data_IF_794749557254
#
_entry.id   IF_794749557254
#
_cell.length_a   1.000
_cell.length_b   1.000
_cell.length_c   1.000
_cell.angle_alpha   90.00
_cell.angle_beta   90.00
_cell.angle_gamma   90.00
#
_symmetry.space_group_name_H-M   'P 1'
#
loop_
_entity.id
_entity.type
_entity.pdbx_description
1 polymer ?
#
# COMPACT_ATOMS: atom_id res chain seq x y z
N UNK A 1 14.68 20.14 -3.03
CA UNK A 1 15.91 19.67 -1.92
C UNK A 1 17.10 19.23 -2.04
N UNK A 2 17.24 17.99 -2.99
CA UNK A 2 18.44 17.01 -3.20
C UNK A 2 18.99 18.00 -4.21
N UNK A 3 18.79 18.34 -5.21
CA UNK A 3 19.70 19.42 -6.12
C UNK A 3 20.37 20.71 -5.71
N UNK A 4 19.01 21.26 -4.69
CA UNK A 4 19.49 22.74 -3.86
C UNK A 4 20.67 22.66 -2.59
N UNK A 5 20.53 21.74 -2.07
CA UNK A 5 21.09 21.21 -1.12
C UNK A 5 22.34 20.47 -1.30
N UNK A 6 22.66 20.20 -2.34
CA UNK A 6 23.92 19.44 -2.72
C UNK A 6 24.45 18.84 -3.93
N UNK A 7 23.78 19.71 -5.13
CA UNK A 7 23.65 20.00 -6.83
C UNK A 7 23.45 18.69 -7.32
N UNK A 8 23.10 17.44 -6.21
CA UNK A 8 22.66 16.41 -7.01
C UNK A 8 21.90 16.24 -8.35
N UNK A 9 22.40 15.47 -9.58
CA UNK A 9 20.82 15.33 -10.66
C UNK A 9 20.41 13.47 -10.19
N UNK A 10 19.58 13.20 -10.38
CA UNK A 10 18.82 11.85 -10.43
C UNK A 10 18.56 11.71 -12.02
N UNK A 11 19.17 10.69 -12.54
CA UNK A 11 18.83 10.13 -14.04
C UNK A 11 18.29 8.87 -13.89
N UNK A 12 16.63 8.46 -14.51
CA UNK A 12 16.04 7.71 -14.23
C UNK A 12 16.40 7.05 -16.13
N UNK A 13 16.79 5.42 -15.83
CA UNK A 13 16.74 5.09 -17.20
C UNK A 13 15.57 4.06 -16.82
N UNK A 14 14.81 4.02 -17.81
CA UNK A 14 13.57 3.64 -18.35
C UNK A 14 13.50 2.05 -18.44
N UNK A 15 12.52 1.49 -18.06
CA UNK A 15 12.46 0.11 -18.16
C UNK A 15 10.56 -0.64 -18.00
N UNK A 16 10.21 -1.72 -18.74
CA UNK A 16 9.12 -2.31 -17.68
C UNK A 16 9.08 -3.40 -17.05
N UNK A 17 7.79 -3.10 -16.33
CA UNK A 17 7.85 -4.55 -15.00
C UNK A 17 8.32 -5.60 -15.29
N UNK A 18 8.42 -6.30 -16.79
CA UNK A 18 8.76 -7.36 -17.09
C UNK A 18 10.28 -7.80 -16.78
N UNK A 19 10.40 -6.39 -17.71
CA UNK A 19 12.51 -6.53 -17.85
C UNK A 19 12.90 -5.82 -16.90
N UNK A 20 12.60 -5.37 -15.92
CA UNK A 20 13.49 -4.38 -14.94
C UNK A 20 14.75 -4.92 -14.24
N UNK A 21 14.53 -6.85 -14.17
CA UNK A 21 15.46 -7.16 -13.71
C UNK A 21 16.34 -7.95 -14.35
N UNK A 22 16.00 -8.26 -15.51
CA UNK A 22 16.92 -8.42 -16.86
C UNK A 22 18.08 -7.26 -17.03
N UNK A 23 17.17 -6.24 -17.39
CA UNK A 23 17.85 -4.87 -17.84
C UNK A 23 18.96 -4.54 -16.63
N UNK A 24 18.21 -4.23 -15.33
CA UNK A 24 19.54 -4.07 -13.88
C UNK A 24 20.16 -5.18 -14.30
N UNK A 25 20.64 -6.36 -14.03
CA UNK A 25 21.41 -7.63 -14.22
C UNK A 25 22.22 -7.01 -15.75
N UNK A 26 22.18 -6.96 -16.60
CA UNK A 26 22.61 -6.12 -18.04
C UNK A 26 23.59 -5.20 -17.51
N UNK A 27 22.99 -4.16 -17.13
CA UNK A 27 23.68 -2.95 -16.35
C UNK A 27 24.56 -2.77 -15.53
N UNK A 28 24.41 -3.98 -14.63
CA UNK A 28 25.44 -4.09 -13.42
C UNK A 28 26.42 -4.46 -14.25
N UNK A 29 26.03 -5.83 -14.35
CA UNK A 29 27.01 -6.72 -15.04
C UNK A 29 28.25 -6.10 -15.96
N UNK A 30 27.21 -5.05 -16.57
CA UNK A 30 28.14 -4.11 -18.11
C UNK A 30 29.20 -3.17 -17.06
N UNK A 31 28.85 -2.63 -16.18
CA UNK A 31 29.85 -1.63 -15.23
C UNK A 31 28.82 -0.50 -15.53
N UNK A 32 27.53 -0.36 -15.73
CA UNK A 32 27.11 0.66 -16.20
C UNK A 32 26.80 1.95 -15.49
N UNK A 33 27.39 1.73 -14.01
CA UNK A 33 27.31 2.40 -13.26
C UNK A 33 25.82 2.95 -12.88
N UNK A 34 24.76 2.27 -12.71
CA UNK A 34 23.53 2.49 -12.16
C UNK A 34 23.73 2.35 -10.29
N UNK A 35 23.53 3.28 -9.92
CA UNK A 35 23.24 3.64 -8.49
C UNK A 35 22.37 3.42 -7.03
N UNK A 36 21.22 2.81 -7.87
CA UNK A 36 20.33 3.06 -6.90
C UNK A 36 18.76 1.66 -8.10
N UNK A 37 18.05 1.14 -7.54
CA UNK A 37 17.14 0.28 -8.37
C UNK A 37 16.16 0.23 -6.89
N UNK A 38 14.60 1.00 -7.61
CA UNK A 38 13.56 1.00 -6.78
C UNK A 38 12.92 -0.46 -6.23
N UNK A 39 12.70 -0.68 -4.93
CA UNK A 39 12.35 -1.88 -4.33
C UNK A 39 11.62 -2.59 -4.29
N UNK A 40 11.36 -3.80 -4.34
CA UNK A 40 10.20 -4.52 -4.71
C UNK A 40 10.13 -5.53 -3.85
N UNK A 41 9.21 -6.69 -4.03
CA UNK A 41 9.66 -7.92 -3.38
C UNK A 41 10.62 -8.43 -3.98
N UNK A 42 10.91 -8.62 -5.42
CA UNK A 42 11.83 -9.54 -5.74
C UNK A 42 13.69 -9.33 -5.47
N UNK A 43 13.76 -7.81 -4.88
CA UNK A 43 14.86 -6.81 -4.02
C UNK A 43 15.47 -8.28 -2.87
N UNK A 44 14.83 -8.83 -2.17
CA UNK A 44 14.88 -9.51 -1.02
C UNK A 44 14.62 -10.90 -0.95
N UNK A 45 14.62 -11.91 -0.73
CA UNK A 45 16.08 -12.18 -0.67
C UNK A 45 16.74 -12.53 -1.79
N UNK A 46 15.92 -12.64 -3.21
CA UNK A 46 16.91 -13.09 -4.20
C UNK A 46 17.69 -11.85 -5.29
N UNK A 47 17.46 -10.73 -4.97
CA UNK A 47 18.54 -9.69 -5.78
C UNK A 47 19.59 -9.82 -4.92
N UNK A 48 19.47 -9.67 -4.00
CA UNK A 48 20.87 -10.01 -2.87
C UNK A 48 21.18 -10.98 -2.78
N UNK A 49 20.66 -12.27 -2.86
CA UNK A 49 21.69 -13.21 -3.21
C UNK A 49 22.25 -13.56 -4.17
N UNK A 50 21.44 -12.67 -5.85
CA UNK A 50 22.20 -13.00 -7.10
C UNK A 50 23.43 -11.91 -7.17
N UNK A 51 23.68 -11.16 -6.25
CA UNK A 51 24.55 -10.10 -6.58
C UNK A 51 24.51 -8.77 -6.85
N UNK A 52 23.29 -8.52 -7.12
CA UNK A 52 22.84 -7.11 -7.56
C UNK A 52 22.82 -6.19 -7.08
N UNK A 53 22.63 -6.06 -5.41
CA UNK A 53 22.51 -5.18 -4.35
C UNK A 53 23.86 -5.25 -3.73
N UNK A 54 24.09 -3.98 -3.12
CA UNK A 54 24.82 -3.96 -1.66
C UNK A 54 24.45 -3.57 -0.54
N UNK A 55 24.98 -3.84 0.44
CA UNK A 55 24.87 -3.09 1.85
C UNK A 55 25.29 -1.76 1.87
N UNK A 56 23.85 -1.02 2.35
CA UNK A 56 23.89 0.01 2.79
C UNK A 56 24.43 0.75 4.00
N UNK A 57 24.46 -0.15 4.96
CA UNK A 57 25.03 0.38 6.35
C UNK A 57 26.19 1.14 6.61
N UNK A 58 27.04 0.99 5.72
CA UNK A 58 27.99 2.49 5.45
C UNK A 58 28.03 3.56 5.18
N UNK A 59 26.97 3.83 4.47
CA UNK A 59 26.04 4.82 4.06
C UNK A 59 25.25 5.57 4.80
N UNK A 60 24.41 5.34 5.58
CA UNK A 60 23.22 5.74 6.81
C UNK A 60 23.79 5.66 8.24
N UNK A 61 23.09 5.92 9.08
CA UNK A 61 23.04 6.17 10.11
C UNK A 61 21.66 5.85 11.28
N UNK A 62 21.68 4.89 11.11
CA UNK A 62 20.19 4.07 11.76
C UNK A 62 19.35 4.74 13.00
N UNK A 63 20.46 4.80 14.10
CA UNK A 63 20.52 5.86 15.28
C UNK A 63 20.04 7.22 15.27
N UNK A 64 20.31 7.93 13.95
CA UNK A 64 20.22 9.25 13.65
C UNK A 64 18.44 9.04 13.87
N UNK A 65 17.65 10.83 14.64
CA UNK A 65 16.36 11.10 14.15
C UNK A 65 15.69 11.04 13.18
N UNK A 66 16.41 10.83 11.92
CA UNK A 66 15.87 11.22 10.72
C UNK A 66 15.48 9.67 9.91
N UNK A 67 16.33 8.58 10.43
CA UNK A 67 16.20 7.58 10.17
C UNK A 67 15.16 6.91 11.48
N UNK A 68 14.64 7.31 12.45
CA UNK A 68 14.33 6.21 13.34
C UNK A 68 12.64 6.18 12.82
N UNK A 69 12.44 6.72 12.17
CA UNK A 69 10.74 6.30 11.90
C UNK A 69 10.90 4.84 10.91
N UNK A 70 11.66 5.21 10.20
CA UNK A 70 11.97 3.90 9.38
C UNK A 70 12.82 2.56 10.08
N UNK A 71 13.33 2.32 10.93
CA UNK A 71 14.27 1.68 11.38
C UNK A 71 13.69 0.20 11.31
N UNK A 72 12.84 0.37 11.99
CA UNK A 72 11.57 -0.73 12.12
C UNK A 72 11.49 -1.87 11.30
N UNK A 73 11.27 -1.00 9.92
CA UNK A 73 11.24 -1.50 8.52
C UNK A 73 12.27 -1.43 7.59
N UNK A 74 13.46 -0.99 8.40
CA UNK A 74 14.47 -1.01 7.59
C UNK A 74 15.13 -2.56 8.38
N UNK A 75 14.96 -3.20 9.33
CA UNK A 75 15.30 -4.41 9.84
C UNK A 75 14.45 -5.58 8.95
N UNK A 76 13.07 -5.64 8.74
CA UNK A 76 13.12 -6.09 7.61
C UNK A 76 13.58 -6.89 6.48
N UNK A 77 14.41 -5.98 5.87
CA UNK A 77 15.71 -6.20 4.97
C UNK A 77 16.44 -6.58 5.21
N UNK A 78 16.81 -6.39 6.57
CA UNK A 78 18.42 -7.33 7.02
C UNK A 78 18.67 -8.68 5.92
N UNK A 79 19.63 -8.74 5.68
CA UNK A 79 19.97 -9.77 5.42
C UNK A 79 21.43 -10.57 5.71
N UNK A 80 21.89 -11.82 6.39
CA UNK A 80 23.15 -11.92 6.92
C UNK A 80 23.60 -10.81 8.41
N UNK A 81 22.78 -10.02 8.86
CA UNK A 81 22.89 -9.16 9.85
C UNK A 81 23.57 -7.61 8.65
N UNK A 82 23.00 -7.61 7.70
CA UNK A 82 23.25 -6.44 6.88
C UNK A 82 21.97 -5.66 6.20
N UNK A 83 22.14 -4.61 6.20
CA UNK A 83 20.55 -4.08 5.38
C UNK A 83 21.16 -3.71 4.36
N UNK A 84 19.91 -4.10 3.31
CA UNK A 84 20.29 -3.88 1.58
C UNK A 84 19.06 -2.82 1.16
N UNK A 85 18.02 -2.35 1.58
CA UNK A 85 17.28 -1.56 1.29
C UNK A 85 16.97 -0.03 1.83
N UNK A 86 17.17 1.04 1.48
CA UNK A 86 16.78 2.31 2.25
C UNK A 86 15.62 2.68 2.07
N UNK A 87 15.16 2.47 2.98
CA UNK A 87 12.88 2.54 3.22
C UNK A 87 12.76 3.79 3.33
N UNK A 88 12.19 4.90 2.83
CA UNK A 88 11.84 6.07 2.24
C UNK A 88 10.35 6.16 2.72
N UNK A 89 9.23 5.19 3.05
CA UNK A 89 8.20 5.60 3.80
C UNK A 89 7.63 4.39 4.20
N UNK A 90 6.68 4.33 4.77
CA UNK A 90 5.86 3.17 5.20
C UNK A 90 4.40 3.48 5.03
N UNK A 91 3.67 2.84 4.26
CA UNK A 91 2.18 3.29 3.58
C UNK A 91 1.02 1.79 4.17
N UNK A 92 0.15 2.07 4.80
CA UNK A 92 -0.99 0.79 3.93
C UNK A 92 -1.01 0.65 2.08
N UNK A 93 -0.55 -0.64 2.62
CA UNK A 93 -1.07 -1.48 1.31
C UNK A 93 -2.42 -1.44 0.71
N UNK A 94 -3.52 -1.32 1.62
CA UNK A 94 -4.60 -1.36 0.67
C UNK A 94 -5.75 -0.39 1.78
N UNK A 95 -7.10 0.07 1.06
CA UNK A 95 -7.60 1.12 1.47
C UNK A 95 -9.05 0.48 0.68
N UNK A 96 -10.10 0.50 1.92
CA UNK A 96 -11.39 0.25 1.23
C UNK A 96 -12.24 2.23 0.95
N UNK A 97 -12.23 1.85 -0.46
CA UNK A 97 -13.10 3.44 -0.75
C UNK A 97 -14.54 3.14 -0.66
N UNK A 98 -14.96 4.48 -0.72
CA UNK A 98 -16.51 4.66 -0.80
C UNK A 98 -17.43 5.54 -1.25
N UNK A 99 -18.58 5.51 -1.70
CA UNK A 99 -19.14 6.57 -1.99
C UNK A 99 -20.21 7.38 -0.99
N UNK A 100 -19.82 8.42 0.05
CA UNK A 100 -20.25 8.76 1.01
C UNK A 100 -21.77 9.20 0.81
N UNK A 101 -22.21 9.36 -0.40
CA UNK A 101 -23.71 9.65 -0.71
C UNK A 101 -24.27 8.54 -0.96
N UNK A 102 -23.91 7.10 -1.23
CA UNK A 102 -24.30 5.60 -1.26
C UNK A 102 -24.33 5.15 0.45
N UNK A 103 -23.58 5.67 1.16
CA UNK A 103 -23.29 5.24 2.46
C UNK A 103 -24.72 6.56 3.20
N UNK A 104 -24.60 7.71 2.97
CA UNK A 104 -25.84 8.51 3.37
C UNK A 104 -27.25 7.51 2.70
N UNK A 105 -27.66 7.62 1.73
CA UNK A 105 -29.07 7.00 0.78
C UNK A 105 -29.23 5.87 1.70
N UNK A 106 -28.18 5.14 1.98
CA UNK A 106 -28.82 3.49 2.82
C UNK A 106 -28.99 3.47 4.14
N UNK A 107 -28.70 4.82 4.82
CA UNK A 107 -28.45 5.05 6.45
C UNK A 107 -27.84 4.55 7.18
N UNK A 108 -26.68 4.29 6.24
CA UNK A 108 -25.23 3.33 7.17
C UNK A 108 -24.32 4.37 7.86
N UNK A 109 -23.92 4.02 8.99
CA UNK A 109 -22.69 5.12 9.73
C UNK A 109 -21.48 4.98 8.82
N UNK A 110 -21.15 5.99 8.67
CA UNK A 110 -19.50 6.19 7.91
C UNK A 110 -18.64 5.27 8.11
N UNK A 111 -17.61 4.56 7.22
CA UNK A 111 -16.31 3.95 7.64
C UNK A 111 -15.53 4.02 8.23
N UNK A 112 -15.01 5.61 8.42
CA UNK A 112 -14.24 6.23 9.07
C UNK A 112 -14.39 6.70 10.41
N UNK A 113 -15.70 7.21 10.69
CA UNK A 113 -16.61 7.03 11.62
C UNK A 113 -16.46 6.21 12.92
N UNK A 114 -16.83 4.99 12.22
CA UNK A 114 -16.64 3.37 12.84
C UNK A 114 -15.17 2.97 12.94
N UNK A 115 -14.39 3.27 12.13
CA UNK A 115 -13.10 3.16 12.67
C UNK A 115 -12.58 3.81 13.71
N UNK A 116 -12.91 5.18 13.62
CA UNK A 116 -12.34 5.85 14.93
C UNK A 116 -12.95 5.40 16.41
N UNK A 117 -14.26 5.15 15.86
CA UNK A 117 -15.13 4.66 17.20
C UNK A 117 -14.97 2.87 17.85
N UNK A 118 -13.55 2.41 16.66
CA UNK A 118 -13.15 1.40 17.13
C UNK A 118 -14.07 -0.09 16.50
N UNK A 119 -15.18 0.20 15.82
CA UNK A 119 -16.64 -0.62 15.39
C UNK A 119 -16.19 -1.03 14.23
N UNK A 120 -15.76 -0.49 12.77
CA UNK A 120 -15.09 -0.96 11.88
C UNK A 120 -14.11 -2.07 12.13
N UNK A 121 -15.01 -3.22 11.63
CA UNK A 121 -14.62 -4.58 11.45
C UNK A 121 -15.12 -5.10 10.58
N UNK A 122 -14.46 -6.77 10.84
CA UNK A 122 -15.25 -7.81 9.41
C UNK A 122 -16.88 -8.24 9.70
N UNK A 123 -17.24 -8.20 11.29
CA UNK A 123 -18.58 -8.06 11.16
C UNK A 123 -19.68 -6.82 10.67
N UNK A 124 -19.32 -5.59 10.80
CA UNK A 124 -19.84 -4.69 10.79
C UNK A 124 -19.84 -4.42 9.09
N UNK A 125 -18.33 -4.50 8.24
CA UNK A 125 -18.49 -4.35 6.94
C UNK A 125 -19.58 -5.74 6.37
N UNK A 126 -19.28 -6.73 6.64
CA UNK A 126 -20.36 -7.59 6.01
C UNK A 126 -21.50 -7.34 6.27
N UNK A 127 -22.04 -6.81 7.42
CA UNK A 127 -23.54 -6.60 7.69
C UNK A 127 -23.88 -5.39 6.77
N UNK A 128 -23.07 -4.22 6.45
CA UNK A 128 -23.52 -3.22 5.75
C UNK A 128 -23.60 -4.13 4.23
N UNK A 129 -22.45 -4.64 3.58
CA UNK A 129 -22.20 -5.59 2.37
C UNK A 129 -23.77 -6.02 2.24
N UNK A 130 -24.34 -6.79 3.06
CA UNK A 130 -25.42 -7.78 3.00
C UNK A 130 -26.90 -7.07 3.22
N UNK A 131 -26.58 -5.89 3.92
CA UNK A 131 -28.04 -4.78 4.27
C UNK A 131 -27.98 -4.44 2.24
N UNK A 132 -27.02 -4.12 2.08
CA UNK A 132 -26.94 -3.19 0.56
C UNK A 132 -27.37 -3.69 -0.83
N UNK A 133 -26.96 -5.26 -0.18
CA UNK A 133 -27.10 -6.67 -1.56
C UNK A 133 -28.41 -6.33 -1.39
N UNK A 134 -29.16 -6.89 -0.12
CA UNK A 134 -30.67 -7.52 -0.20
C UNK A 134 -31.54 -5.81 -0.33
N UNK A 135 -31.03 -5.36 -0.33
CA UNK A 135 -31.81 -3.96 -0.65
C UNK A 135 -32.09 -3.63 -2.47
N UNK A 136 -31.37 -4.20 -3.22
CA UNK A 136 -31.74 -4.43 -4.46
C UNK A 136 -30.93 -5.68 -5.09
N UNK A 137 -30.79 -7.14 -4.78
CA UNK A 137 -30.55 -8.31 -5.26
C UNK A 137 -30.04 -8.30 -6.85
N UNK A 138 -30.53 -7.65 -7.54
CA UNK A 138 -30.48 -7.78 -9.10
C UNK A 138 -29.82 -6.81 -9.80
N UNK A 139 -29.39 -5.22 -8.67
CA UNK A 139 -28.36 -4.52 -9.53
C UNK A 139 -27.49 -3.96 -8.34
N UNK A 140 -27.09 -4.23 -7.34
CA UNK A 140 -26.35 -3.73 -6.03
C UNK A 140 -24.84 -5.19 -6.53
N UNK A 141 -23.67 -4.58 -6.04
CA UNK A 141 -22.49 -4.99 -5.92
C UNK A 141 -21.88 -4.96 -4.54
N UNK A 142 -21.27 -5.44 -3.67
CA UNK A 142 -20.94 -5.70 -2.29
C UNK A 142 -19.87 -4.77 -2.32
N UNK A 143 -19.09 -5.87 -3.04
CA UNK A 143 -17.47 -5.81 -2.64
C UNK A 143 -16.91 -6.17 -3.97
N UNK A 144 -16.24 -4.93 -4.67
CA UNK A 144 -15.35 -5.30 -5.63
C UNK A 144 -13.98 -4.84 -5.70
N UNK A 145 -12.86 -4.78 -6.19
CA UNK A 145 -11.78 -4.24 -6.02
C UNK A 145 -10.38 -5.29 -6.53
N UNK A 146 -9.55 -4.72 -7.14
CA UNK A 146 -8.14 -5.13 -7.34
C UNK A 146 -7.62 -6.08 -6.03
N UNK A 147 -7.41 -5.53 -5.36
CA UNK A 147 -6.94 -5.91 -4.27
C UNK A 147 -7.46 -6.62 -3.01
N UNK A 148 -9.31 -6.81 -3.16
CA UNK A 148 -9.70 -6.66 -2.10
C UNK A 148 -9.48 -8.41 -1.42
N UNK A 149 -9.00 -9.95 -1.87
CA UNK A 149 -9.04 -10.30 -1.44
C UNK A 149 -7.96 -10.81 -0.58
N UNK A 150 -6.76 -10.19 -1.25
CA UNK A 150 -5.44 -9.75 -0.07
C UNK A 150 -5.31 -9.07 0.85
N UNK A 151 -5.82 -8.17 0.60
CA UNK A 151 -6.21 -7.09 1.67
C UNK A 151 -6.96 -8.21 2.91
N UNK A 152 -7.93 -8.44 2.40
CA UNK A 152 -8.58 -9.02 3.19
C UNK A 152 -7.88 -10.47 4.42
N UNK A 153 -7.55 -11.19 3.66
CA UNK A 153 -6.38 -12.39 4.07
C UNK A 153 -5.78 -11.88 4.85
N UNK A 154 -4.57 -10.29 4.61
CA UNK A 154 -3.73 -9.63 5.33
C UNK A 154 -4.42 -9.11 6.56
N UNK A 155 -5.65 -9.09 6.55
CA UNK A 155 -6.32 -7.88 7.76
C UNK A 155 -6.30 -8.98 9.14
N UNK A 156 -6.35 -10.48 8.93
CA UNK A 156 -6.73 -11.43 9.82
C UNK A 156 -4.90 -10.91 11.44
N UNK A 157 -4.72 -10.04 11.10
CA UNK A 157 -2.68 -9.70 12.04
C UNK A 157 -2.03 -10.63 11.86
N UNK A 158 -1.60 -11.17 10.64
CA UNK A 158 -0.52 -11.55 11.12
C UNK A 158 -0.16 -11.55 9.71
N UNK A 159 1.46 -11.74 9.50
CA UNK A 159 1.95 -12.28 8.47
C UNK A 159 2.13 -13.81 7.99
N UNK A 160 1.77 -14.14 6.47
CA UNK A 160 1.35 -15.10 5.86
C UNK A 160 3.00 -15.63 6.31
N UNK A 161 4.05 -14.94 6.28
CA UNK A 161 5.69 -15.86 5.86
C UNK A 161 6.47 -14.37 6.99
N UNK A 162 7.21 -15.04 7.92
CA UNK A 162 7.62 -14.14 8.72
C UNK A 162 9.38 -14.29 8.62
N UNK A 163 9.97 -13.35 9.10
CA UNK A 163 11.73 -13.61 9.14
C UNK A 163 12.66 -13.32 10.86
N UNK A 164 12.64 -14.34 11.45
CA UNK A 164 12.61 -13.79 12.54
C UNK A 164 13.92 -14.80 13.09
N UNK A 165 15.33 -13.91 13.80
CA UNK A 165 16.19 -14.81 14.15
C UNK A 165 16.87 -15.59 12.72
N UNK A 166 17.34 -15.13 11.62
CA UNK A 166 17.65 -15.43 10.96
C UNK A 166 16.68 -16.79 10.39
N UNK A 167 15.73 -17.45 10.84
CA UNK A 167 14.72 -18.14 10.54
C UNK A 167 13.47 -17.96 9.93
N UNK A 168 13.06 -18.86 8.83
CA UNK A 168 11.74 -18.33 7.78
C UNK A 168 10.56 -19.28 8.96
N UNK A 169 9.52 -18.52 9.28
CA UNK A 169 8.40 -18.81 9.66
C UNK A 169 7.24 -19.04 8.90
N UNK A 170 6.76 -19.78 8.94
CA UNK A 170 5.46 -20.05 7.70
C UNK A 170 3.87 -20.19 8.37
N UNK A 171 3.36 -18.95 8.31
CA UNK A 171 2.40 -18.91 9.34
C UNK A 171 0.92 -19.36 8.76
N UNK A 172 0.94 -19.91 7.24
CA UNK A 172 -0.02 -20.31 6.59
C UNK A 172 -0.71 -21.22 7.21
N UNK A 173 -0.92 -22.21 8.41
CA UNK A 173 -2.10 -23.22 9.01
C UNK A 173 -1.67 -21.98 10.19
N UNK A 174 -1.87 -21.00 10.57
CA UNK A 174 -2.19 -20.31 11.79
C UNK A 174 -3.99 -20.06 12.19
N UNK A 175 -4.28 -20.31 13.50
CA UNK A 175 -5.52 -19.85 13.78
C UNK A 175 -6.43 -18.41 12.62
N UNK A 176 -5.33 -17.72 13.35
CA UNK A 176 -5.60 -16.20 12.28
C UNK A 176 -5.36 -15.89 11.05
N UNK A 177 -4.57 -16.30 10.39
CA UNK A 177 -4.61 -16.43 8.82
C UNK A 177 -5.90 -17.90 8.12
N UNK A 178 -5.98 -18.86 9.39
CA UNK A 178 -7.80 -19.64 8.68
C UNK A 178 -8.78 -18.57 9.17
N UNK A 179 -8.62 -18.02 10.17
CA UNK A 179 -9.98 -16.79 10.29
C UNK A 179 -10.11 -15.94 9.46
N UNK A 180 -9.29 -15.57 8.88
CA UNK A 180 -9.34 -14.52 7.54
C UNK A 180 -9.59 -14.91 5.98
N UNK A 181 -9.28 -16.43 5.61
CA UNK A 181 -9.88 -16.99 4.72
C UNK A 181 -11.24 -17.52 4.86
N UNK A 182 -11.74 -17.82 5.90
CA UNK A 182 -13.09 -17.85 5.97
C UNK A 182 -13.45 -16.96 6.09
N UNK A 183 -13.54 -15.82 6.54
CA UNK A 183 -13.92 -14.29 6.42
C UNK A 183 -14.34 -14.40 4.83
N UNK A 184 -13.12 -14.18 4.48
CA UNK A 184 -13.31 -13.88 2.49
C UNK A 184 -13.99 -14.62 2.07
N UNK A 185 -13.65 -16.26 2.36
CA UNK A 185 -15.13 -17.44 2.08
C UNK A 185 -16.39 -17.48 2.49
N UNK A 186 -16.55 -16.73 3.40
CA UNK A 186 -18.27 -16.48 4.28
C UNK A 186 -18.69 -15.38 3.09
N UNK A 187 -17.85 -14.23 3.05
CA UNK A 187 -18.48 -13.17 2.04
C UNK A 187 -18.83 -13.68 0.41
N UNK A 188 -17.79 -13.91 -0.27
CA UNK A 188 -18.16 -15.24 -1.29
C UNK A 188 -19.37 -15.76 -1.22
N UNK A 189 -19.38 -17.10 -0.11
CA UNK A 189 -20.66 -17.50 -0.15
C UNK A 189 -21.55 -17.06 0.16
N UNK A 190 -22.06 -15.81 0.75
CA UNK A 190 -23.28 -15.09 0.93
C UNK A 190 -23.51 -14.07 -0.44
N UNK A 191 -22.71 -14.61 -1.66
CA UNK A 191 -22.84 -13.20 -2.44
C UNK A 191 -22.32 -11.89 -2.47
N UNK A 192 -21.88 -11.62 -1.44
CA UNK A 192 -21.29 -10.40 -1.17
C UNK A 192 -19.80 -9.56 -1.82
N UNK A 193 -19.44 -10.64 -2.72
CA UNK A 193 -18.56 -10.33 -3.83
C UNK A 193 -18.54 -10.22 -5.11
N UNK A 194 -18.68 -9.50 -5.76
CA UNK A 194 -18.73 -9.22 -7.11
C UNK A 194 -18.13 -10.63 -8.13
N UNK A 195 -19.09 -11.26 -8.58
CA UNK A 195 -18.74 -12.37 -9.38
C UNK A 195 -18.01 -11.42 -11.22
N UNK A 196 -16.62 -11.75 -10.95
CA UNK A 196 -16.32 -11.35 -11.91
C UNK A 196 -16.04 -11.96 -13.17
N UNK A 197 -16.51 -13.35 -13.01
CA UNK A 197 -16.90 -14.14 -14.07
C UNK A 197 -17.87 -12.93 -15.15
N UNK A 198 -19.15 -12.17 -14.68
CA UNK A 198 -20.43 -11.67 -15.28
C UNK A 198 -19.67 -10.82 -16.03
N UNK A 199 -18.60 -10.29 -15.94
CA UNK A 199 -17.41 -9.23 -16.40
C UNK A 199 -16.23 -9.11 -16.84
N UNK A 200 -15.60 -10.07 -17.71
CA UNK A 200 -14.81 -11.10 -18.08
C UNK A 200 -13.45 -11.13 -16.99
N UNK A 201 -13.67 -11.27 -15.91
CA UNK A 201 -12.91 -11.06 -15.23
C UNK A 201 -11.89 -9.49 -14.62
N UNK A 202 -12.70 -8.69 -14.97
CA UNK A 202 -12.73 -6.92 -14.83
C UNK A 202 -13.15 -6.23 -13.81
N UNK A 203 -12.64 -6.06 -13.16
CA UNK A 203 -13.21 -5.09 -11.39
C UNK A 203 -14.36 -4.05 -12.55
N UNK A 204 -14.99 -3.32 -11.81
CA UNK A 204 -15.92 -2.50 -12.01
C UNK A 204 -15.91 -0.98 -11.40
N UNK A 205 -15.35 -0.29 -11.18
CA UNK A 205 -14.85 0.68 -10.49
C UNK A 205 -16.23 1.56 -10.52
N UNK A 206 -16.29 1.75 -11.77
CA UNK A 206 -17.55 2.98 -12.17
C UNK A 206 -19.18 2.49 -11.39
N UNK A 207 -19.25 1.48 -10.83
CA UNK A 207 -20.55 0.99 -9.83
C UNK A 207 -20.52 1.90 -8.90
N UNK A 208 -19.31 2.27 -8.09
CA UNK A 208 -19.21 2.51 -7.31
C UNK A 208 -19.55 4.28 -7.52
N UNK A 209 -19.41 4.95 -8.85
CA UNK A 209 -20.12 6.46 -8.69
C UNK A 209 -21.16 6.31 -9.06
N UNK A 210 -22.19 5.39 -10.00
CA UNK A 210 -23.53 4.77 -10.31
C UNK A 210 -24.45 4.56 -8.80
N UNK A 211 -23.69 4.31 -7.59
CA UNK A 211 -24.60 3.89 -6.55
C UNK A 211 -24.87 2.87 -6.01
N UNK A 212 -24.36 1.38 -7.09
CA UNK A 212 -24.64 -0.05 -7.19
C UNK A 212 -22.82 -0.90 -6.21
N UNK A 213 -22.48 -0.25 -6.15
CA UNK A 213 -21.26 -1.02 -5.34
C UNK A 213 -21.32 0.30 -4.50
N UNK A 214 -20.85 -1.02 -2.85
CA UNK A 214 -20.91 -0.29 -1.64
C UNK A 214 -19.67 0.18 -1.14
N UNK A 215 -18.19 -0.76 -1.26
CA UNK A 215 -16.85 -0.98 -0.68
C UNK A 215 -15.98 -1.31 -2.19
N UNK A 216 -14.98 -0.26 -2.47
CA UNK A 216 -13.91 -1.07 -3.53
C UNK A 216 -12.60 -1.26 -2.66
N UNK A 217 -12.04 -2.16 -2.73
CA UNK A 217 -10.94 -2.46 -1.87
C UNK A 217 -9.61 -2.55 -2.91
N UNK A 218 -8.85 -1.18 -2.69
CA UNK A 218 -7.26 -1.09 -3.92
C UNK A 218 -6.19 -0.61 -2.87
N UNK A 219 -5.25 -0.74 -3.40
CA UNK A 219 -3.72 -0.66 -3.38
C UNK A 219 -3.88 1.23 -2.93
N UNK A 220 -3.21 1.38 -2.08
CA UNK A 220 -3.28 2.80 -1.78
C UNK A 220 -2.51 3.59 -2.71
N UNK A 221 -0.98 3.49 -3.28
CA UNK A 221 -0.77 4.16 -4.25
C UNK A 221 -1.89 4.51 -5.66
N UNK A 222 -2.76 3.70 -6.05
CA UNK A 222 -3.25 3.54 -7.18
C UNK A 222 -4.33 4.50 -6.88
N UNK A 223 -4.79 5.20 -5.65
CA UNK A 223 -6.09 6.42 -5.11
C UNK A 223 -5.07 7.62 -5.58
N UNK A 224 -3.58 7.48 -5.42
CA UNK A 224 -2.92 8.74 -5.48
C UNK A 224 -2.80 9.04 -7.24
N UNK A 225 -2.94 7.74 -8.16
CA UNK A 225 -3.09 8.07 -9.44
C UNK A 225 -4.38 7.97 -9.72
N UNK A 226 -5.17 8.95 -10.22
CA UNK A 226 -6.58 8.89 -10.98
C UNK A 226 -6.14 9.23 -12.23
N UNK A 227 -6.92 8.57 -13.05
CA UNK A 227 -7.92 7.44 -13.60
C UNK A 227 -7.71 7.16 -14.82
N UNK A 228 -6.34 6.52 -15.35
CA UNK A 228 -5.70 6.28 -16.39
C UNK A 228 -6.26 4.24 -16.18
N UNK A 229 -6.06 4.19 -15.19
CA UNK A 229 -6.25 2.68 -15.03
C UNK A 229 -7.20 2.28 -14.26
N UNK A 230 -8.00 2.96 -13.01
CA UNK A 230 -9.51 3.12 -12.63
C UNK A 230 -10.19 3.90 -12.42
N UNK A 231 -11.37 3.98 -12.58
CA UNK A 231 -12.46 5.59 -12.26
C UNK A 231 -13.47 4.80 -11.51
N UNK A 232 -13.52 5.29 -10.49
CA UNK A 232 -14.95 4.88 -9.58
C UNK A 232 -16.49 5.86 -10.15
N UNK A 233 -16.04 7.01 -10.89
CA UNK A 233 -16.35 8.04 -11.62
C UNK A 233 -17.66 8.38 -10.35
N UNK A 234 -16.96 8.40 -8.84
CA UNK A 234 -17.48 9.08 -7.86
C UNK A 234 -17.04 10.54 -7.86
N UNK A 235 -18.34 11.33 -7.55
CA UNK A 235 -17.49 12.91 -7.35
C UNK A 235 -16.97 13.30 -6.58
N UNK A 236 -15.78 14.04 -6.48
CA UNK A 236 -14.64 13.85 -5.68
C UNK A 236 -14.88 14.39 -4.30
N UNK A 237 -16.02 15.25 -4.01
CA UNK A 237 -16.35 15.37 -2.79
C UNK A 237 -17.61 14.48 -2.09
N UNK A 238 -17.43 13.46 -2.49
CA UNK A 238 -18.41 12.45 -2.44
C UNK A 238 -17.32 11.12 -1.85
N UNK A 239 -15.91 11.62 -2.11
CA UNK A 239 -15.31 10.28 -2.18
C UNK A 239 -14.87 9.82 -0.66
N UNK A 240 -15.11 8.68 -0.19
CA UNK A 240 -14.63 8.34 1.38
C UNK A 240 -13.42 7.01 1.37
N UNK A 241 -12.81 7.52 2.09
CA UNK A 241 -11.94 5.79 2.71
C UNK A 241 -11.73 5.81 3.82
N UNK A 242 -11.51 4.54 4.10
CA UNK A 242 -11.25 3.90 4.84
C UNK A 242 -10.60 2.53 5.16
N UNK A 243 -9.72 2.17 6.59
CA UNK A 243 -8.30 1.50 6.44
C UNK A 243 -9.90 -0.13 6.24
N UNK A 244 -8.67 -1.03 6.02
CA UNK A 244 -9.09 -2.71 5.45
C UNK A 244 -9.90 -3.25 7.03
N UNK A 245 -10.83 -3.45 7.41
CA UNK A 245 -11.06 -4.17 8.75
C UNK A 245 -10.84 -4.94 9.00
N UNK A 246 -10.71 -5.31 10.47
CA UNK A 246 -10.13 -6.50 11.37
C UNK A 246 -11.04 -6.79 11.74
N UNK A 247 -10.38 -8.33 12.27
CA UNK A 247 -11.39 -8.73 12.80
C UNK A 247 -11.92 -8.06 14.42
N UNK A 248 -12.90 -8.21 14.92
CA UNK A 248 -13.35 -7.62 16.12
C UNK A 248 -12.92 -8.07 17.47
N UNK A 249 -12.40 -9.39 17.64
CA UNK A 249 -11.49 -9.21 18.66
C UNK A 249 -9.86 -9.01 18.13
N UNK A 250 -9.95 -8.24 17.43
CA UNK A 250 -8.17 -7.81 17.29
C UNK A 250 -7.50 -6.60 18.50
N UNK A 251 -6.86 -7.18 19.30
CA UNK A 251 -6.57 -6.14 19.98
C UNK A 251 -5.86 -4.48 19.52
N UNK A 252 -5.69 -4.29 18.57
CA UNK A 252 -5.05 -3.12 17.95
C UNK A 252 -5.41 -3.69 16.29
N UNK A 253 -6.06 -2.63 15.56
CA UNK A 253 -5.79 -2.35 14.41
C UNK A 253 -4.82 -2.51 13.25
N UNK A 254 -4.54 -3.98 12.14
CA UNK A 254 -3.74 -3.87 11.94
C UNK A 254 -3.68 -3.67 10.61
N UNK A 255 -3.14 -3.23 9.47
CA UNK A 255 -2.49 -2.57 8.29
C UNK A 255 -1.72 -3.67 7.66
N UNK A 256 -1.87 -4.15 6.41
CA UNK A 256 -0.80 -4.35 6.02
C UNK A 256 0.10 -3.15 5.19
N UNK A 257 1.45 -3.37 5.65
CA UNK A 257 1.98 -2.18 4.65
C UNK A 257 2.89 -2.35 3.53
N UNK A 258 2.80 -1.34 2.78
CA UNK A 258 4.22 -1.27 1.83
C UNK A 258 5.14 -0.14 2.30
N UNK A 259 6.34 -0.75 2.20
CA UNK A 259 7.41 -0.44 2.41
C UNK A 259 8.26 0.12 0.81
N UNK A 260 8.42 1.49 0.59
CA UNK A 260 8.40 2.08 -0.58
C UNK A 260 10.59 2.25 -0.20
N UNK A 261 11.08 2.33 -1.02
CA UNK A 261 12.41 2.98 -0.96
C UNK A 261 13.44 2.25 -2.11
N UNK A 262 14.88 2.08 -1.92
CA UNK A 262 15.76 1.58 -3.10
C UNK A 262 16.49 0.40 -2.14
N UNK A 263 16.82 -0.14 -3.64
CA UNK A 263 18.34 -0.86 -2.99
C UNK A 263 19.45 -0.56 -3.49
N UNK A 264 20.72 0.02 -2.86
CA UNK A 264 22.19 0.17 -3.84
C UNK A 264 22.34 -0.75 -4.76
N UNK A 265 22.85 -0.63 -5.81
CA UNK A 265 23.16 -1.50 -6.96
C UNK A 265 24.38 -1.88 -6.66
N UNK A 266 25.15 -3.09 -6.88
CA UNK A 266 26.20 -3.56 -6.52
C UNK A 266 27.09 -2.62 -7.66
N UNK A 267 28.55 -2.33 -6.86
CA UNK A 267 28.84 -1.03 -7.54
C UNK A 267 28.65 0.45 -8.28
N UNK A 268 27.85 0.65 -7.56
CA UNK A 268 26.94 2.26 -7.09
C UNK A 268 28.68 2.80 -7.08
N UNK A 269 28.41 3.93 -8.26
CA UNK A 269 29.37 5.00 -8.11
C UNK A 269 29.31 6.24 -7.44
N UNK A 270 28.06 6.46 -6.70
CA UNK A 270 27.95 7.30 -6.09
C UNK A 270 26.98 6.99 -4.60
N UNK A 271 27.53 5.85 -3.95
CA UNK A 271 26.90 5.46 -2.70
C UNK A 271 25.82 6.15 -2.04
N UNK A 272 26.73 7.08 -1.30
CA UNK A 272 27.04 8.35 -0.49
C UNK A 272 25.59 9.69 -0.86
N UNK A 273 25.66 9.58 -2.00
CA UNK A 273 24.73 10.46 -3.39
C UNK A 273 22.86 9.95 -2.99
N UNK A 274 23.02 8.40 -3.34
CA UNK A 274 21.95 7.52 -3.30
C UNK A 274 21.40 7.52 -1.50
N UNK A 275 22.13 7.22 -0.07
CA UNK A 275 21.88 7.93 1.29
C UNK A 275 21.03 8.86 0.99
N UNK A 276 21.91 10.61 0.72
CA UNK A 276 21.47 11.39 1.05
C UNK A 276 20.28 12.00 0.14
N UNK A 277 19.72 11.06 -1.45
CA UNK A 277 18.88 11.75 -1.65
C UNK A 277 17.58 10.75 -1.18
N UNK A 278 17.38 9.65 -0.50
CA UNK A 278 16.72 9.06 0.19
C UNK A 278 16.26 9.75 1.69
N UNK A 279 17.66 10.36 2.28
CA UNK A 279 17.40 11.09 3.02
C UNK A 279 16.31 12.73 3.27
N UNK A 280 16.88 13.04 1.87
CA UNK A 280 15.88 14.37 1.45
C UNK A 280 14.34 13.73 1.63
N UNK A 281 13.88 12.79 1.19
CA UNK A 281 12.68 12.21 1.19
C UNK A 281 12.16 11.89 2.41
N UNK A 282 13.02 11.16 3.32
CA UNK A 282 12.34 11.37 4.87
C UNK A 282 12.59 12.84 5.41
N UNK A 283 13.56 13.69 4.98
CA UNK A 283 13.46 14.72 5.69
C UNK A 283 12.02 16.12 5.16
N UNK A 284 11.70 15.54 3.84
CA UNK A 284 10.80 16.09 3.01
C UNK A 284 9.44 15.19 3.91
N UNK A 285 9.23 14.18 4.25
CA UNK A 285 7.99 13.72 4.48
C UNK A 285 7.96 14.45 6.25
N UNK A 286 8.71 15.01 6.63
CA UNK A 286 8.19 15.83 8.32
C UNK A 286 8.25 16.95 8.07
N UNK A 287 8.52 17.56 7.16
CA UNK A 287 8.27 19.24 6.63
C UNK A 287 7.09 19.42 6.48
N UNK A 288 6.54 20.67 7.17
CA UNK A 288 5.16 20.89 6.87
C UNK A 288 4.90 21.78 5.57
N UNK A 289 6.24 22.18 4.92
CA UNK A 289 5.77 22.94 3.68
C UNK A 289 6.03 22.07 2.37
N UNK A 290 6.96 20.57 2.91
CA UNK A 290 6.64 19.51 1.38
C UNK A 290 5.36 19.05 1.58
N UNK A 291 4.69 18.78 3.19
CA UNK A 291 3.30 18.27 3.09
C UNK A 291 2.02 19.48 2.53
N UNK A 292 2.12 20.70 2.55
CA UNK A 292 1.26 21.28 2.09
C UNK A 292 1.54 21.36 0.28
N UNK A 293 2.51 21.32 0.07
CA UNK A 293 2.69 20.76 -1.69
C UNK A 293 1.91 19.44 -1.97
N UNK A 294 2.05 18.37 -1.46
CA UNK A 294 1.91 17.54 -1.62
C UNK A 294 -0.09 17.57 -1.78
N UNK A 295 -0.58 18.23 -0.43
CA UNK A 295 -1.97 18.68 0.00
C UNK A 295 -2.68 19.41 -1.07
N UNK A 296 -1.89 20.36 -1.72
CA UNK A 296 -1.78 21.21 -2.82
C UNK A 296 -1.88 20.13 -3.77
N UNK A 297 -1.33 19.56 -4.34
CA UNK A 297 -1.60 18.65 -5.36
C UNK A 297 -2.73 17.64 -5.66
N UNK A 298 -3.13 17.20 -4.17
CA UNK A 298 -4.18 16.36 -4.00
C UNK A 298 -5.98 17.01 -3.93
N UNK A 299 -5.70 18.11 -3.79
CA UNK A 299 -6.60 19.15 -4.02
C UNK A 299 -6.87 19.83 -5.58
N UNK A 300 -6.06 20.54 -5.78
CA UNK A 300 -5.88 20.58 -7.49
C UNK A 300 -6.14 20.28 -8.13
N UNK A 301 -5.31 18.36 -8.49
CA UNK A 301 -5.24 17.48 -9.78
C UNK A 301 -6.51 16.87 -9.17
N UNK A 302 -6.58 16.30 -7.74
CA UNK A 302 -7.48 14.81 -7.61
C UNK A 302 -8.97 15.71 -7.60
N UNK A 303 -8.88 16.51 -6.61
CA UNK A 303 -10.03 17.23 -6.39
C UNK A 303 -10.19 16.92 -4.97
N UNK A 304 -9.48 16.09 -4.22
CA UNK A 304 -9.78 15.15 -3.03
C UNK A 304 -10.12 16.64 -2.00
N UNK A 305 -11.24 15.99 -1.26
CA UNK A 305 -11.95 16.16 0.06
C UNK A 305 -10.96 16.42 1.14
N UNK A 306 -10.81 17.37 1.69
CA UNK A 306 -9.58 17.92 2.87
C UNK A 306 -9.36 16.28 3.97
N UNK A 307 -10.54 15.76 4.62
CA UNK A 307 -10.96 14.66 5.27
C UNK A 307 -10.33 13.32 4.66
N UNK A 308 -10.58 13.32 3.36
CA UNK A 308 -9.73 12.06 2.46
C UNK A 308 -8.09 12.44 2.42
N UNK A 309 -7.53 13.72 2.19
CA UNK A 309 -6.46 13.65 2.80
C UNK A 309 -5.99 13.21 3.76
N UNK A 310 -6.22 13.86 4.85
CA UNK A 310 -5.93 13.63 6.54
C UNK A 310 -5.96 12.17 6.79
N UNK A 311 -7.00 11.50 6.34
CA UNK A 311 -7.73 9.61 6.46
C UNK A 311 -6.30 9.06 5.61
N UNK A 312 -5.54 9.81 4.49
CA UNK A 312 -4.31 8.97 3.82
C UNK A 312 -3.38 8.96 4.82
N UNK A 313 -3.04 9.91 5.43
CA UNK A 313 -2.05 10.38 6.72
C UNK A 313 -2.16 9.80 7.52
N UNK A 314 -3.30 8.99 8.22
CA UNK A 314 -3.90 8.74 9.68
C UNK A 314 -3.63 7.00 9.37
N UNK A 315 -4.28 6.54 7.96
CA UNK A 315 -3.66 5.01 8.03
C UNK A 315 -2.78 4.71 7.74
#
# INVERSE_FOLDING_TARGET
MFQEKYGGKVEWIPTTWETRYSDLSTLVLGGAGVDFFPRDEESLPKGVISGMFQPVDDYIDLDSELWSDVAVAMDKYNFNGRHYALISSVSADAVVLYNKQTIDEYGFDDPWELYEEGKWNWDTFSNMLQTFIESDPDNNVGLDGWWSELALYRSGGEAFIEAEDGNIIVNMNSEKIERAMNNMLNLYNKGLVMDKSLYDWNEQPQFMGEGRELFYITVSWAVRNPPEFWSTNIPAENLGMAPVPNSADAEHPWQAAVLDGFCMTKGAQNPLGVALYVECGLAAAVDEGAREVNDKQCREEFKWPQDVIDHLYEI
#
